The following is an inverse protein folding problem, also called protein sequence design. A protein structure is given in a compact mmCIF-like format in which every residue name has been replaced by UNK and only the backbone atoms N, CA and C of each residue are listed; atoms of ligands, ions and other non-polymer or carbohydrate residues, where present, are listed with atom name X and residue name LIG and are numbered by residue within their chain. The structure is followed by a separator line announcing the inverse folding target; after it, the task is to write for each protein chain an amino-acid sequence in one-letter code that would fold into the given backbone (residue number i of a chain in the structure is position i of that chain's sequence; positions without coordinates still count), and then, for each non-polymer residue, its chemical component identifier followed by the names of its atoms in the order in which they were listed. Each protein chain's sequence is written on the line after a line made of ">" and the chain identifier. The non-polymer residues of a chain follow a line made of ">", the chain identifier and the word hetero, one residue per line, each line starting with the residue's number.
data_IF_253327311454
#
_entry.id   IF_253327311454
#
_cell.length_a   1.000
_cell.length_b   1.000
_cell.length_c   1.000
_cell.angle_alpha   90.00
_cell.angle_beta   90.00
_cell.angle_gamma   90.00
#
_symmetry.space_group_name_H-M   'P 1'
#
loop_
_entity.id
_entity.type
_entity.pdbx_description
1 polymer ?
#
# COMPACT_ATOMS: atom_id res chain seq x y z
N UNK A 1 0.45 -30.69 -2.88
CA UNK A 1 0.51 -29.60 -2.17
C UNK A 1 -0.82 -28.96 -2.06
N UNK A 2 -1.81 -28.64 -0.75
CA UNK A 2 -3.26 -27.90 -1.68
C UNK A 2 -2.82 -26.66 -1.83
N UNK A 3 -3.44 -26.30 -3.17
CA UNK A 3 -3.23 -24.75 -3.93
C UNK A 3 -4.74 -24.44 -3.62
N UNK A 4 -4.39 -23.87 -2.20
CA UNK A 4 -5.67 -23.17 -1.33
C UNK A 4 -5.40 -21.45 -1.97
N UNK A 5 -6.47 -20.89 -2.39
CA UNK A 5 -6.56 -19.72 -3.16
C UNK A 5 -6.14 -19.01 -2.22
N UNK A 6 -5.64 -17.61 -2.82
CA UNK A 6 -5.12 -16.82 -1.75
C UNK A 6 -6.70 -16.27 -1.37
N UNK A 7 -6.42 -15.80 0.38
CA UNK A 7 -7.66 -15.35 1.39
C UNK A 7 -8.10 -14.28 0.49
N UNK A 8 -9.50 -14.35 0.13
CA UNK A 8 -9.72 -13.18 -0.86
C UNK A 8 -9.78 -11.67 0.26
N UNK A 9 -8.99 -10.69 -0.54
CA UNK A 9 -9.45 -9.68 0.29
C UNK A 9 -11.04 -9.33 0.33
N UNK A 10 -11.42 -8.80 1.56
CA UNK A 10 -12.14 -7.75 2.48
C UNK A 10 -12.15 -7.14 3.45
N UNK A 11 -12.91 -6.46 3.29
CA UNK A 11 -13.17 -4.85 4.21
C UNK A 11 -12.66 -3.73 3.50
N UNK A 12 -13.08 -2.58 4.27
CA UNK A 12 -12.32 -1.01 3.33
C UNK A 12 -11.26 -1.61 3.06
N UNK A 13 -11.13 -0.78 1.76
CA UNK A 13 -10.14 -0.46 0.59
C UNK A 13 -9.78 1.12 0.23
N UNK A 14 -8.78 1.52 1.20
CA UNK A 14 -8.44 3.16 0.73
C UNK A 14 -7.50 2.86 -0.38
N UNK A 15 -7.17 4.18 -0.71
CA UNK A 15 -6.46 4.29 -1.51
C UNK A 15 -5.86 6.29 -1.61
N UNK A 16 -4.59 6.26 -1.44
CA UNK A 16 -3.49 7.46 -0.58
C UNK A 16 -3.86 7.93 -1.88
N UNK A 17 -3.97 9.49 -1.91
CA UNK A 17 -3.75 10.28 -3.16
C UNK A 17 -2.48 11.33 -2.11
N UNK A 18 -1.67 11.66 -2.64
CA UNK A 18 -0.38 12.97 -2.22
C UNK A 18 -0.60 14.33 -1.67
N UNK A 19 -1.66 14.35 -2.52
CA UNK A 19 -2.42 15.54 -2.48
C UNK A 19 -3.14 15.88 -1.21
N UNK A 20 -4.11 15.08 -1.11
CA UNK A 20 -4.24 15.24 0.54
C UNK A 20 -3.95 14.68 1.42
N UNK A 21 -2.39 13.50 1.01
CA UNK A 21 -2.15 12.90 2.39
C UNK A 21 -0.64 13.03 1.98
N UNK A 22 -0.31 14.57 2.62
CA UNK A 22 0.94 14.23 1.89
C UNK A 22 2.29 13.73 2.67
N UNK A 23 3.18 13.48 2.28
CA UNK A 23 4.53 12.70 2.73
C UNK A 23 4.60 12.62 4.54
N UNK A 24 4.57 14.00 4.90
CA UNK A 24 4.88 14.02 6.54
C UNK A 24 3.59 13.58 7.37
N UNK A 25 2.80 13.71 6.80
CA UNK A 25 1.13 13.33 7.08
C UNK A 25 0.75 12.06 7.33
N UNK A 26 0.69 11.22 5.64
CA UNK A 26 0.23 10.36 5.24
C UNK A 26 0.41 8.94 6.05
N UNK A 27 1.70 8.46 6.80
CA UNK A 27 1.74 7.31 7.92
C UNK A 27 0.93 7.60 8.71
N UNK A 28 0.86 8.89 9.21
CA UNK A 28 -0.42 9.13 10.54
C UNK A 28 -1.68 8.91 9.99
N UNK A 29 -2.36 9.24 8.89
CA UNK A 29 -3.18 9.48 8.22
C UNK A 29 -3.87 8.10 8.08
N UNK A 30 -2.83 6.97 7.39
CA UNK A 30 -3.01 5.95 7.06
C UNK A 30 -3.04 4.92 8.56
N UNK A 31 -2.19 5.57 10.15
CA UNK A 31 -2.58 4.56 11.13
C UNK A 31 -4.29 5.17 11.56
N UNK A 32 -4.83 6.03 11.40
CA UNK A 32 -5.85 6.55 11.64
C UNK A 32 -6.95 6.17 11.22
N UNK A 33 -6.75 5.64 10.15
CA UNK A 33 -7.72 4.74 8.97
C UNK A 33 -7.57 3.23 9.57
N UNK A 34 -6.97 2.93 9.50
CA UNK A 34 -6.26 1.37 10.41
C UNK A 34 -7.01 1.31 11.39
N UNK A 35 -7.02 2.85 12.42
CA UNK A 35 -7.66 2.01 13.83
C UNK A 35 -9.07 2.01 13.49
N UNK A 36 -9.40 2.98 12.64
CA UNK A 36 -10.97 3.29 12.33
C UNK A 36 -11.80 1.61 11.36
N UNK A 37 -10.54 0.70 11.67
CA UNK A 37 -11.06 -0.93 10.58
C UNK A 37 -10.42 -1.01 9.43
N UNK A 38 -10.02 -0.05 8.61
CA UNK A 38 -9.63 -0.24 7.47
C UNK A 38 -8.97 -1.93 7.18
N UNK A 39 -9.27 -2.52 6.04
CA UNK A 39 -8.50 -3.67 5.88
C UNK A 39 -7.36 -3.96 4.67
N UNK A 40 -7.44 -3.05 3.84
CA UNK A 40 -6.48 -2.54 2.95
C UNK A 40 -5.93 -1.31 2.72
N UNK A 41 -4.99 -1.22 2.25
CA UNK A 41 -4.23 0.07 1.98
C UNK A 41 -3.29 0.03 0.71
N UNK A 42 -3.77 0.95 -0.20
CA UNK A 42 -3.04 1.07 -1.66
C UNK A 42 -2.31 2.41 -1.76
N UNK A 43 -1.08 1.89 -1.41
CA UNK A 43 -0.39 3.40 -2.00
C UNK A 43 -0.17 3.68 -2.96
N UNK A 44 -0.77 4.98 -3.11
CA UNK A 44 -0.57 6.12 -4.85
C UNK A 44 0.04 7.02 -4.40
N UNK A 45 0.70 7.17 -5.36
CA UNK A 45 1.78 8.63 -5.48
C UNK A 45 2.87 8.51 -6.84
N UNK A 46 2.39 9.81 -7.99
CA UNK A 46 2.86 9.25 -9.32
C UNK A 46 3.88 10.63 -9.64
N UNK A 47 4.05 11.02 -7.84
CA UNK A 47 5.22 12.35 -8.28
C UNK A 47 6.01 12.52 -7.39
N UNK A 48 6.00 11.86 -6.08
CA UNK A 48 7.19 11.22 -4.94
C UNK A 48 8.66 10.60 -6.15
N UNK A 49 9.75 11.03 -5.60
CA UNK A 49 10.82 10.05 -6.19
C UNK A 49 10.50 8.86 -5.80
N UNK A 50 11.40 7.57 -6.38
CA UNK A 50 11.29 6.54 -5.85
C UNK A 50 12.15 6.77 -4.80
N UNK A 51 13.27 7.29 -4.07
CA UNK A 51 13.55 6.85 -2.84
C UNK A 51 12.82 6.89 -1.45
N UNK A 52 12.46 8.72 -1.47
CA UNK A 52 10.94 8.80 -0.65
C UNK A 52 10.03 7.84 -0.88
N UNK A 53 9.48 7.47 -1.93
CA UNK A 53 8.28 6.33 -2.40
C UNK A 53 8.68 5.10 -1.20
N UNK A 54 9.84 4.87 -1.58
CA UNK A 54 10.60 3.65 -0.69
C UNK A 54 10.68 3.79 0.42
N UNK A 55 10.59 4.39 1.22
CA UNK A 55 11.18 5.45 2.46
C UNK A 55 9.64 4.71 2.94
N UNK A 56 8.52 5.38 2.14
CA UNK A 56 6.97 5.71 2.75
C UNK A 56 6.42 4.02 2.82
N UNK A 57 6.81 3.58 1.62
CA UNK A 57 6.30 2.43 1.52
C UNK A 57 6.98 1.20 2.68
N UNK A 58 7.78 1.34 2.86
CA UNK A 58 8.52 0.21 4.12
C UNK A 58 7.80 0.72 5.48
N UNK A 59 7.23 2.01 5.91
CA UNK A 59 6.76 2.32 7.22
C UNK A 59 5.66 2.22 6.94
N UNK A 60 4.79 2.14 5.60
CA UNK A 60 3.27 1.61 5.72
C UNK A 60 3.44 0.31 5.41
N UNK A 61 4.27 -0.51 4.94
CA UNK A 61 3.96 -2.31 4.96
C UNK A 61 4.37 -2.75 6.09
N UNK A 62 4.88 -1.96 7.43
CA UNK A 62 5.42 -2.08 8.63
C UNK A 62 4.17 -1.88 9.35
N UNK A 63 3.49 -0.76 8.91
CA UNK A 63 2.15 -0.47 10.07
C UNK A 63 1.01 -1.42 9.55
N UNK A 64 1.12 -1.51 8.28
CA UNK A 64 -0.42 -2.61 7.72
C UNK A 64 0.13 -3.86 8.33
N UNK A 65 1.15 -4.45 8.57
CA UNK A 65 1.44 -5.43 9.38
C UNK A 65 1.12 -5.56 10.80
N UNK A 66 1.13 -4.82 11.56
CA UNK A 66 0.75 -4.29 12.87
C UNK A 66 -0.68 -4.35 13.21
N UNK A 67 -1.51 -4.23 12.08
CA UNK A 67 -2.90 -3.93 11.83
C UNK A 67 -3.48 -5.17 11.12
N UNK A 68 -2.89 -6.13 10.75
CA UNK A 68 -3.22 -7.14 10.14
C UNK A 68 -4.32 -7.32 9.07
N UNK A 69 -3.42 -5.79 8.47
CA UNK A 69 -3.79 -5.63 7.18
C UNK A 69 -3.22 -6.07 5.80
N UNK A 70 -3.81 -5.93 4.46
CA UNK A 70 -3.44 -5.76 3.74
C UNK A 70 -2.14 -4.41 3.60
N UNK A 71 -0.97 -4.30 2.62
CA UNK A 71 -0.77 -3.51 1.70
C UNK A 71 -0.43 -3.55 0.55
N UNK A 72 -0.87 -2.33 -0.42
CA UNK A 72 -1.02 -2.79 -2.43
C UNK A 72 0.17 -1.63 -2.57
N UNK A 73 1.26 -1.61 -3.71
CA UNK A 73 1.81 -0.41 -3.98
C UNK A 73 0.88 -0.47 -5.50
N UNK A 74 1.07 0.85 -5.62
CA UNK A 74 0.29 1.04 -7.04
C UNK A 74 1.38 1.24 -8.40
N UNK A 75 1.12 -0.10 -9.37
CA UNK A 75 1.42 0.49 -10.83
C UNK A 75 3.29 0.46 -10.83
N UNK A 76 4.14 -0.15 -9.52
CA UNK A 76 5.48 0.16 -9.59
C UNK A 76 5.71 -1.06 -8.39
N UNK A 77 6.59 -1.94 -9.79
CA UNK A 77 6.52 -3.22 -9.18
C UNK A 77 7.82 -3.34 -8.73
N UNK A 78 8.99 -2.78 -9.24
CA UNK A 78 10.39 -2.79 -8.35
C UNK A 78 10.03 -2.24 -7.20
N UNK A 79 9.07 -1.23 -6.65
CA UNK A 79 8.78 -0.64 -5.71
C UNK A 79 8.37 -1.41 -4.58
N UNK A 80 6.89 -1.90 -5.10
CA UNK A 80 6.52 -3.31 -4.24
C UNK A 80 7.31 -4.18 -4.05
N UNK A 81 8.27 -4.73 -4.34
CA UNK A 81 9.16 -5.81 -4.30
C UNK A 81 10.18 -5.37 -3.33
N UNK A 82 10.84 -3.94 -3.20
CA UNK A 82 11.68 -3.39 -2.82
C UNK A 82 11.21 -2.96 -1.04
N UNK A 83 9.75 -2.79 -0.93
CA UNK A 83 9.12 -2.62 0.39
C UNK A 83 8.50 -4.10 0.38
N UNK A 84 8.66 -4.98 -0.33
CA UNK A 84 8.02 -6.28 0.45
C UNK A 84 6.46 -5.66 0.95
N UNK A 85 5.80 -5.01 -0.10
CA UNK A 85 4.31 -5.36 -0.41
C UNK A 85 3.71 -6.43 -0.08
N UNK A 86 2.53 -6.24 0.15
CA UNK A 86 1.65 -7.54 0.37
C UNK A 86 1.19 -8.23 -1.28
N UNK A 87 0.78 -7.14 -2.13
CA UNK A 87 0.52 -6.95 -3.53
C UNK A 87 0.72 -5.37 -4.06
N UNK A 88 0.63 -6.00 -5.53
CA UNK A 88 0.92 -4.48 -6.27
C UNK A 88 -0.78 -5.02 -7.44
N UNK A 89 -1.16 -3.36 -7.59
CA UNK A 89 -2.31 -3.03 -8.56
C UNK A 89 -2.00 -2.37 -9.25
N UNK A 90 -2.20 -3.14 -10.75
CA UNK A 90 -1.96 -3.10 -12.41
C UNK A 90 -3.18 -2.27 -12.75
N UNK A 91 -3.09 -1.40 -13.57
CA UNK A 91 -4.09 -0.62 -14.67
C UNK A 91 -3.90 -1.31 -15.82
N UNK A 92 -5.00 -1.35 -16.61
CA UNK A 92 -4.48 -2.12 -18.10
C UNK A 92 -3.67 -1.42 -18.83
N UNK A 93 -3.14 -0.20 -18.60
CA UNK A 93 -2.16 0.49 -19.52
C UNK A 93 -0.70 0.81 -19.18
N UNK A 94 -0.79 -0.10 -17.82
CA UNK A 94 0.80 0.56 -16.98
C UNK A 94 1.29 -0.70 -17.98
N UNK A 95 2.97 -0.29 -17.98
CA UNK A 95 3.89 -0.56 -18.68
C UNK A 95 4.67 -1.31 -17.15
N UNK A 96 4.94 -2.85 -17.69
CA UNK A 96 6.16 -4.09 -16.69
C UNK A 96 7.05 -3.32 -16.38
#
# INVERSE_FOLDING_TARGET
>A
MANNPPPLLKGLYVITDPTLCPNNTLVQQVAQALEGGVKIVQFRDKTSDFQTKLQLCKQLTALCKQYQACFIVNDDIQLAKQSQAHGIHIGKNDQD
#
